data_IF_789942140022
#
_entry.id   IF_789942140022
#
_cell.length_a   1.000
_cell.length_b   1.000
_cell.length_c   1.000
_cell.angle_alpha   90.00
_cell.angle_beta   90.00
_cell.angle_gamma   90.00
#
_symmetry.space_group_name_H-M   'P 1'
#
loop_
_entity.id
_entity.type
_entity.pdbx_description
1 polymer ?
#
# COMPACT_ATOMS: atom_id res chain seq x y z
N UNK A 1 -12.47 -2.92 14.40
CA UNK A 1 -12.98 -2.02 15.04
C UNK A 1 -12.65 -0.21 14.91
N UNK A 2 -12.38 -0.10 13.63
CA UNK A 2 -11.71 1.36 13.19
C UNK A 2 -12.45 2.59 13.27
N UNK A 3 -12.38 2.84 15.12
CA UNK A 3 -12.75 4.25 15.12
C UNK A 3 -11.26 5.86 15.18
N UNK A 4 -11.85 6.55 14.70
CA UNK A 4 -10.74 7.66 14.07
C UNK A 4 -10.63 8.32 15.41
N UNK A 5 -9.37 8.38 16.29
CA UNK A 5 -8.31 9.49 17.36
C UNK A 5 -7.61 9.88 16.60
N UNK A 6 -8.18 11.42 16.66
CA UNK A 6 -7.14 12.80 16.23
C UNK A 6 -6.50 12.94 17.55
N UNK A 7 -4.98 13.35 17.35
CA UNK A 7 -4.39 13.41 18.16
C UNK A 7 -4.01 15.07 17.80
N UNK A 8 -4.40 15.99 19.20
CA UNK A 8 -4.31 17.45 19.04
C UNK A 8 -2.75 17.50 19.60
N UNK A 9 -1.93 18.95 19.35
CA UNK A 9 -1.22 19.21 19.66
C UNK A 9 -1.50 20.74 19.73
N UNK A 10 -1.84 21.32 20.83
CA UNK A 10 -2.13 22.72 20.64
C UNK A 10 -1.07 23.69 21.68
N UNK A 11 -0.26 24.70 21.18
CA UNK A 11 0.12 25.57 21.62
C UNK A 11 -0.46 26.84 21.68
N UNK A 12 -0.74 27.53 23.26
CA UNK A 12 -1.34 28.74 23.36
C UNK A 12 -0.94 29.95 23.53
N UNK A 13 -1.59 30.71 22.87
CA UNK A 13 -1.64 32.20 22.93
C UNK A 13 -2.18 32.81 21.71
N UNK A 14 -2.63 34.62 21.63
CA UNK A 14 -4.09 34.78 21.40
C UNK A 14 -4.35 34.60 19.47
N UNK A 15 -5.53 33.98 19.33
CA UNK A 15 -6.13 34.71 17.95
C UNK A 15 -6.66 35.86 17.61
N UNK A 16 -5.98 36.88 17.28
CA UNK A 16 -6.61 38.69 17.80
C UNK A 16 -7.73 38.73 16.53
N UNK A 17 -8.40 37.40 15.74
CA UNK A 17 -9.35 37.63 14.85
C UNK A 17 -10.14 36.39 14.57
N UNK A 18 -10.28 35.55 15.76
CA UNK A 18 -11.18 34.40 15.59
C UNK A 18 -11.07 33.24 14.49
N UNK A 19 -9.96 33.26 13.55
CA UNK A 19 -10.02 32.44 12.54
C UNK A 19 -9.12 31.26 13.05
N UNK A 20 -9.13 29.72 13.04
CA UNK A 20 -7.95 29.06 12.83
C UNK A 20 -8.05 28.84 11.69
N UNK A 21 -6.31 28.30 11.53
CA UNK A 21 -6.10 27.68 10.52
C UNK A 21 -5.64 26.43 10.70
N UNK A 22 -5.74 24.99 9.69
CA UNK A 22 -5.78 23.98 10.08
C UNK A 22 -4.61 23.21 8.96
N UNK A 23 -3.60 23.06 9.51
CA UNK A 23 -2.38 22.20 8.27
C UNK A 23 -2.07 21.10 8.68
N UNK A 24 -2.05 19.75 7.99
CA UNK A 24 -2.05 19.11 7.78
C UNK A 24 0.07 18.39 8.02
N UNK A 25 0.48 17.54 8.65
CA UNK A 25 1.87 17.58 8.47
C UNK A 25 2.73 16.84 8.19
N UNK A 26 3.42 16.85 6.85
CA UNK A 26 3.82 16.08 6.23
C UNK A 26 4.24 14.67 6.72
N UNK A 27 4.01 13.46 6.00
CA UNK A 27 4.16 12.23 6.46
C UNK A 27 5.80 11.89 6.65
N UNK A 28 6.06 12.36 6.98
CA UNK A 28 7.97 12.19 6.99
C UNK A 28 8.42 11.28 8.27
N UNK A 29 7.34 10.93 8.99
CA UNK A 29 7.83 9.92 10.21
C UNK A 29 8.55 8.94 10.31
N UNK A 30 8.85 7.72 10.47
CA UNK A 30 9.13 7.73 12.04
C UNK A 30 9.98 8.51 12.76
N UNK A 31 10.86 9.29 12.30
CA UNK A 31 12.23 9.81 13.25
C UNK A 31 11.64 10.79 13.82
N UNK A 32 12.73 11.73 14.60
CA UNK A 32 12.16 12.63 15.63
C UNK A 32 12.59 13.65 14.67
N UNK A 33 11.71 14.79 14.93
CA UNK A 33 12.03 16.47 14.54
C UNK A 33 11.55 16.14 13.18
N UNK A 34 10.30 15.37 12.57
CA UNK A 34 10.05 15.44 11.26
C UNK A 34 8.80 15.74 10.84
N UNK A 35 8.08 17.06 12.21
CA UNK A 35 7.08 17.31 11.87
C UNK A 35 7.04 18.67 11.51
N UNK A 36 6.49 19.25 10.15
CA UNK A 36 6.27 20.45 10.08
C UNK A 36 4.98 21.48 10.00
N UNK A 37 4.77 22.38 10.01
CA UNK A 37 3.54 23.10 10.68
C UNK A 37 3.56 23.70 11.47
N UNK A 38 4.76 23.26 12.91
CA UNK A 38 4.66 23.57 13.81
C UNK A 38 4.87 25.17 14.30
N UNK A 39 3.81 25.71 13.68
CA UNK A 39 3.83 27.51 14.30
C UNK A 39 2.89 27.52 14.84
N UNK A 40 3.40 27.82 16.62
CA UNK A 40 2.44 28.09 17.68
C UNK A 40 0.76 28.27 17.17
N UNK A 41 0.47 28.99 16.52
CA UNK A 41 -0.72 29.43 16.10
C UNK A 41 -1.29 28.40 14.86
N UNK A 42 -0.90 27.65 14.70
CA UNK A 42 -1.29 26.23 14.14
C UNK A 42 -1.73 25.01 14.42
N UNK A 43 -3.05 24.72 14.33
CA UNK A 43 -3.35 23.32 14.45
C UNK A 43 -2.48 22.36 13.92
N UNK A 44 -1.90 21.41 14.05
CA UNK A 44 -0.77 20.61 13.90
C UNK A 44 -1.54 18.98 14.45
N UNK A 45 -2.12 18.50 13.18
CA UNK A 45 -2.60 17.03 13.60
C UNK A 45 -2.45 16.01 13.29
N UNK A 46 -1.83 14.72 13.82
CA UNK A 46 -1.04 13.60 13.93
C UNK A 46 -2.11 13.06 13.12
N UNK A 47 -1.62 11.75 12.21
CA UNK A 47 -2.10 10.88 11.66
C UNK A 47 -2.23 9.55 12.31
N UNK A 48 -3.46 8.62 12.59
CA UNK A 48 -3.32 7.41 13.45
C UNK A 48 -4.18 6.62 12.68
N UNK A 49 -3.86 5.29 13.04
CA UNK A 49 -4.88 4.25 12.22
C UNK A 49 -5.78 3.91 13.58
N UNK A 50 -6.78 3.21 13.07
CA UNK A 50 -8.02 2.99 13.63
C UNK A 50 -7.92 1.73 13.50
N UNK A 51 -8.81 0.87 14.34
CA UNK A 51 -8.87 -0.93 14.56
C UNK A 51 -9.41 -1.80 13.20
N UNK A 52 -10.37 -1.41 12.27
CA UNK A 52 -11.17 -1.97 11.02
C UNK A 52 -10.03 -2.03 10.22
N UNK A 53 -9.81 -3.33 9.72
CA UNK A 53 -8.82 -3.31 8.53
C UNK A 53 -9.79 -3.67 7.26
N UNK A 54 -9.18 -3.63 6.05
CA UNK A 54 -10.13 -4.16 4.66
C UNK A 54 -9.04 -5.53 4.53
N UNK A 55 -9.54 -6.68 5.80
CA UNK A 55 -9.15 -7.56 5.28
C UNK A 55 -9.29 -8.41 4.24
N UNK A 56 -8.67 -8.99 3.54
CA UNK A 56 -8.52 -9.74 1.87
C UNK A 56 -7.50 -11.14 2.44
N UNK A 57 -8.33 -12.20 1.95
CA UNK A 57 -7.35 -13.41 2.73
C UNK A 57 -7.13 -13.99 1.06
N UNK A 58 -6.09 -14.10 0.88
CA UNK A 58 -5.67 -15.48 -0.02
C UNK A 58 -5.23 -16.92 0.72
N UNK A 59 -6.31 -17.29 -0.59
CA UNK A 59 -5.66 -18.82 -0.89
C UNK A 59 -5.29 -19.27 -1.49
N UNK A 60 -4.66 -20.46 -1.25
CA UNK A 60 -3.45 -21.11 -2.17
C UNK A 60 -3.93 -22.48 -2.54
N UNK A 61 -3.68 -23.07 -3.57
CA UNK A 61 -3.69 -24.56 -4.25
C UNK A 61 -3.30 -25.28 -3.02
N UNK A 62 -2.60 -25.14 -2.18
CA UNK A 62 -2.29 -26.46 -1.52
C UNK A 62 -3.23 -25.92 0.45
N UNK A 63 -4.26 -25.17 0.05
CA UNK A 63 -4.86 -25.09 1.08
C UNK A 63 -4.33 -24.06 2.22
N UNK A 64 -3.23 -23.60 2.15
CA UNK A 64 -2.98 -22.55 2.36
C UNK A 64 -3.57 -20.92 2.50
N UNK A 65 -3.87 -20.37 3.70
CA UNK A 65 -4.41 -19.00 3.75
C UNK A 65 -3.58 -18.02 4.51
N UNK A 66 -3.62 -17.04 3.53
CA UNK A 66 -2.73 -15.93 4.55
C UNK A 66 -3.83 -14.05 4.61
N UNK A 67 -3.78 -13.50 5.55
CA UNK A 67 -4.36 -12.95 5.92
C UNK A 67 -3.63 -11.51 5.60
N UNK A 68 -4.77 -10.61 4.30
CA UNK A 68 -3.87 -9.05 3.85
C UNK A 68 -5.11 -8.52 4.32
N UNK A 69 -4.35 -6.92 3.43
CA UNK A 69 -5.73 -5.91 3.60
C UNK A 69 -5.53 -5.62 1.49
N UNK A 70 -6.59 -5.42 1.34
CA UNK A 70 -7.17 -4.71 -0.11
C UNK A 70 -8.79 -4.05 -0.20
N UNK A 71 -8.65 -2.23 -0.71
CA UNK A 71 -9.53 -2.05 -1.02
C UNK A 71 -10.18 -2.72 -1.84
N UNK A 72 -9.71 -3.42 -2.79
CA UNK A 72 -10.13 -3.87 -4.21
C UNK A 72 -10.13 -5.31 -4.08
N UNK A 73 -11.27 -5.97 -3.72
CA UNK A 73 -12.21 -7.57 -3.59
C UNK A 73 -12.89 -7.60 -5.12
N UNK A 74 -12.51 -8.46 -6.07
CA UNK A 74 -13.46 -8.50 -7.29
C UNK A 74 -13.98 -9.95 -6.70
N UNK A 75 -15.49 -10.28 -6.88
CA UNK A 75 -15.95 -11.23 -6.49
C UNK A 75 -15.15 -12.52 -7.26
N UNK A 76 -15.55 -12.24 -8.65
CA UNK A 76 -14.91 -13.23 -9.94
C UNK A 76 -13.76 -14.13 -10.01
N UNK A 77 -12.69 -13.42 -8.53
CA UNK A 77 -11.57 -14.25 -8.36
C UNK A 77 -11.56 -15.22 -7.44
N UNK A 78 -12.72 -15.87 -6.88
CA UNK A 78 -12.96 -16.53 -5.10
C UNK A 78 -13.30 -17.63 -5.73
N UNK A 79 -13.90 -17.99 -7.06
CA UNK A 79 -14.20 -19.30 -7.84
C UNK A 79 -12.99 -20.26 -7.23
N UNK A 80 -13.33 -21.15 -6.52
CA UNK A 80 -12.16 -22.02 -6.15
C UNK A 80 -12.28 -22.93 -7.36
N UNK A 81 -12.86 -23.26 -8.24
CA UNK A 81 -12.75 -24.11 -9.25
C UNK A 81 -10.89 -23.69 -10.70
N UNK A 82 -11.25 -22.11 -10.36
CA UNK A 82 -10.15 -21.48 -11.15
C UNK A 82 -9.17 -20.76 -10.76
N UNK A 83 -8.63 -21.03 -9.94
CA UNK A 83 -6.73 -20.22 -9.36
C UNK A 83 -6.22 -20.15 -10.30
N UNK A 84 -5.76 -18.64 -10.52
CA UNK A 84 -4.89 -18.66 -11.39
C UNK A 84 -3.53 -18.87 -10.80
N UNK A 85 -2.31 -19.39 -11.42
CA UNK A 85 -1.09 -19.84 -11.16
C UNK A 85 -1.00 -18.55 -10.34
N UNK A 86 0.25 -18.49 -9.14
CA UNK A 86 0.91 -17.40 -8.42
C UNK A 86 2.52 -17.76 -9.24
N UNK A 87 2.77 -16.42 -9.26
CA UNK A 87 4.51 -16.26 -9.77
C UNK A 87 5.57 -15.38 -8.99
N UNK A 88 6.57 -15.91 -8.91
CA UNK A 88 7.57 -15.15 -8.37
C UNK A 88 7.78 -14.41 -9.47
N UNK A 89 8.02 -13.16 -10.43
CA UNK A 89 9.07 -12.56 -11.47
C UNK A 89 10.30 -12.18 -11.06
N UNK A 90 11.10 -13.30 -10.56
CA UNK A 90 12.42 -13.62 -10.78
C UNK A 90 13.15 -14.14 -11.61
N UNK A 91 14.07 -14.29 -11.76
CA UNK A 91 15.10 -15.17 -12.67
C UNK A 91 16.67 -14.58 -12.63
N UNK A 92 17.52 -15.94 -12.88
CA UNK A 92 19.01 -15.40 -12.99
C UNK A 92 19.29 -14.48 -13.36
N UNK A 93 19.13 -13.88 -14.35
CA UNK A 93 19.46 -12.84 -15.08
C UNK A 93 18.14 -11.41 -14.40
N UNK A 94 17.04 -11.33 -13.89
CA UNK A 94 15.95 -10.29 -14.00
C UNK A 94 16.05 -10.53 -12.60
N UNK A 95 16.59 -9.83 -11.40
CA UNK A 95 16.39 -10.22 -10.18
C UNK A 95 15.66 -8.67 -10.10
N UNK A 96 15.96 -7.88 -10.06
CA UNK A 96 15.00 -6.70 -9.86
C UNK A 96 13.51 -6.48 -10.26
N UNK A 97 12.98 -7.44 -10.63
CA UNK A 97 11.47 -8.06 -11.41
C UNK A 97 10.96 -8.37 -10.69
N UNK A 98 11.41 -8.78 -9.72
CA UNK A 98 10.95 -9.28 -8.00
C UNK A 98 9.96 -7.68 -7.40
N UNK A 99 10.73 -6.47 -7.95
CA UNK A 99 10.14 -5.24 -7.16
C UNK A 99 8.40 -5.12 -7.77
N UNK A 100 8.62 -5.47 -8.80
CA UNK A 100 7.52 -5.13 -9.93
C UNK A 100 7.64 -3.70 -10.22
N UNK A 101 8.68 -3.19 -10.46
CA UNK A 101 9.24 -1.59 -10.97
C UNK A 101 8.99 -1.47 -12.63
N UNK A 102 8.49 0.09 -12.98
CA UNK A 102 9.26 0.95 -14.33
C UNK A 102 10.14 -0.04 -15.07
N UNK A 103 9.85 -1.07 -16.29
CA UNK A 103 11.09 -1.72 -17.19
C UNK A 103 11.65 -2.65 -16.47
N UNK A 104 10.88 -3.61 -15.62
CA UNK A 104 11.84 -4.67 -14.80
C UNK A 104 10.59 -5.95 -15.56
N UNK A 105 9.43 -5.71 -15.55
CA UNK A 105 8.56 -6.99 -16.04
C UNK A 105 8.33 -6.78 -17.58
N UNK A 106 9.21 -6.11 -18.56
CA UNK A 106 9.35 -6.14 -19.76
C UNK A 106 9.80 -7.77 -19.93
N UNK A 107 10.82 -8.51 -19.84
CA UNK A 107 11.77 -9.27 -20.25
C UNK A 107 11.11 -10.65 -19.49
N UNK A 108 10.36 -10.39 -18.17
CA UNK A 108 9.41 -11.54 -17.93
C UNK A 108 8.08 -11.58 -18.07
N UNK A 109 7.56 -10.88 -19.36
CA UNK A 109 5.92 -10.93 -19.60
C UNK A 109 5.76 -11.86 -19.71
N UNK A 110 6.03 -12.99 -19.78
CA UNK A 110 5.36 -14.16 -20.19
C UNK A 110 5.34 -15.50 -19.01
N UNK A 111 6.16 -14.76 -18.10
CA UNK A 111 5.76 -15.17 -17.00
C UNK A 111 4.70 -14.46 -15.85
N UNK A 112 4.46 -13.09 -16.53
CA UNK A 112 3.33 -12.72 -15.60
C UNK A 112 1.72 -12.25 -16.60
N UNK A 113 1.85 -12.89 -17.37
CA UNK A 113 0.83 -12.41 -18.86
C UNK A 113 -0.37 -13.69 -17.60
N UNK A 114 -1.64 -13.70 -17.30
CA UNK A 114 -2.55 -14.65 -16.94
C UNK A 114 -2.43 -14.93 -15.15
N UNK A 115 -1.63 -14.53 -14.58
CA UNK A 115 -0.90 -15.13 -13.57
C UNK A 115 -1.16 -13.95 -12.53
N UNK A 116 -1.37 -14.67 -11.08
CA UNK A 116 -1.17 -13.35 -9.79
C UNK A 116 0.41 -13.67 -9.27
N UNK A 117 0.88 -12.40 -9.70
CA UNK A 117 2.02 -11.88 -9.11
C UNK A 117 2.55 -11.49 -7.97
N UNK A 118 3.53 -12.39 -7.37
CA UNK A 118 3.89 -11.77 -5.99
C UNK A 118 5.20 -10.75 -5.88
N UNK A 119 5.08 -9.67 -5.73
CA UNK A 119 6.12 -8.53 -5.76
C UNK A 119 6.85 -8.49 -4.53
N UNK A 120 7.88 -7.78 -4.60
CA UNK A 120 8.28 -7.13 -2.68
C UNK A 120 8.32 -6.12 -2.55
N UNK A 121 7.82 -5.83 -1.22
CA UNK A 121 7.35 -4.70 -0.37
C UNK A 121 8.54 -3.83 -0.65
N UNK A 122 9.79 -3.90 -0.75
CA UNK A 122 10.74 -3.23 -0.82
C UNK A 122 11.21 -2.28 -2.37
N UNK A 123 11.44 -1.30 -2.84
CA UNK A 123 11.88 -1.15 -3.85
C UNK A 123 11.47 0.14 -4.47
N UNK A 124 10.82 1.29 -3.75
CA UNK A 124 10.89 2.97 -4.30
C UNK A 124 9.60 3.32 -4.70
N UNK A 125 8.74 1.97 -5.38
CA UNK A 125 7.41 2.99 -6.14
C UNK A 125 6.49 2.27 -5.44
N UNK A 126 5.58 3.40 -5.39
CA UNK A 126 4.33 3.01 -4.66
C UNK A 126 3.51 1.64 -4.97
N UNK A 127 2.96 0.83 -3.93
CA UNK A 127 2.30 -0.28 -4.63
C UNK A 127 1.21 -0.49 -5.79
N UNK A 128 0.06 1.12 -5.43
CA UNK A 128 -0.74 1.48 -6.71
C UNK A 128 0.06 0.88 -8.13
N UNK A 129 1.55 1.93 -8.30
CA UNK A 129 1.95 2.24 -9.23
C UNK A 129 2.63 0.57 -9.77
N UNK A 130 2.79 -0.11 -9.27
CA UNK A 130 3.03 -1.46 -9.30
C UNK A 130 2.14 -2.81 -9.87
N UNK A 131 1.11 -2.28 -9.28
CA UNK A 131 -0.10 -2.88 -9.20
C UNK A 131 -0.87 -2.64 -11.16
N UNK A 132 -0.31 -1.04 -11.22
CA UNK A 132 -0.94 -1.08 -12.40
C UNK A 132 -0.41 -1.78 -13.64
N UNK A 133 0.95 -1.51 -13.03
CA UNK A 133 2.80 -2.19 -14.10
C UNK A 133 1.80 -3.41 -14.41
N UNK A 134 1.78 -4.39 -13.17
CA UNK A 134 1.13 -6.20 -13.43
C UNK A 134 -0.12 -5.64 -14.03
N UNK A 135 -0.80 -5.32 -13.77
CA UNK A 135 -2.25 -5.11 -15.01
C UNK A 135 -1.60 -4.91 -16.35
N UNK A 136 -0.99 -4.00 -16.89
CA UNK A 136 -0.03 -3.39 -17.90
C UNK A 136 0.49 -4.56 -18.56
N UNK A 137 1.12 -5.26 -17.99
CA UNK A 137 2.12 -6.75 -18.62
C UNK A 137 1.22 -8.05 -18.89
N UNK A 138 0.23 -7.82 -18.06
CA UNK A 138 -1.40 -8.79 -18.51
C UNK A 138 -1.52 -9.63 -17.34
N UNK A 139 -0.79 -9.40 -16.01
CA UNK A 139 -1.26 -10.09 -14.63
C UNK A 139 -2.87 -9.99 -14.14
N UNK A 140 -3.18 -10.95 -13.63
CA UNK A 140 -4.79 -10.73 -13.00
C UNK A 140 -4.70 -10.19 -11.54
N UNK A 141 -3.61 -10.39 -10.85
CA UNK A 141 -3.55 -9.91 -9.16
C UNK A 141 -2.13 -9.91 -9.05
N UNK A 142 -1.88 -8.60 -7.69
CA UNK A 142 -0.71 -8.95 -7.48
C UNK A 142 -0.52 -8.74 -6.55
N UNK A 143 0.36 -9.32 -5.31
CA UNK A 143 0.45 -10.00 -3.74
C UNK A 143 1.53 -8.91 -3.49
N UNK A 144 1.39 -8.25 -2.68
CA UNK A 144 2.90 -7.48 -2.12
C UNK A 144 3.41 -7.57 -0.71
N UNK A 145 4.13 -8.49 -0.86
CA UNK A 145 4.73 -9.12 0.86
C UNK A 145 5.14 -7.49 1.42
N UNK A 146 5.45 -7.88 2.98
CA UNK A 146 5.68 -6.65 3.38
C UNK A 146 6.87 -6.46 4.09
#
# INVERSE_FOLDING_TARGET
MQQLRVVLICSASPLALGILGSALPVNLGPFNGTVQNAAPWILTVGASTIDRSFRAVARFGNGEEFEGESLYQPLGLLNPTTLPPLVYPTTSNHTLSEFCNQGTLANVRDMVKGKVVLCQGRGGEAGIARGAKVKKYGGVAMILNK
#
